data_IF_582993042209
#
_entry.id   IF_582993042209
#
_cell.length_a   1.000
_cell.length_b   1.000
_cell.length_c   1.000
_cell.angle_alpha   90.00
_cell.angle_beta   90.00
_cell.angle_gamma   90.00
#
_symmetry.space_group_name_H-M   'P 1'
#
loop_
_entity.id
_entity.type
_entity.pdbx_description
1 polymer ?
#
# COMPACT_ATOMS: atom_id res chain seq x y z
N UNK A 1 -0.81 1.46 21.62
CA UNK A 1 -1.16 0.50 20.08
C UNK A 1 -0.77 -0.02 19.52
N UNK A 2 -1.07 -1.21 18.68
CA UNK A 2 -0.13 -1.07 17.35
C UNK A 2 -1.25 -1.44 16.67
N UNK A 3 -1.51 -0.75 14.80
CA UNK A 3 -2.42 -1.42 14.16
C UNK A 3 -1.80 -1.40 12.93
N UNK A 4 -2.70 -2.70 11.77
CA UNK A 4 -1.99 -3.12 10.20
C UNK A 4 -3.31 -2.56 9.46
N UNK A 5 -3.04 -1.43 8.47
CA UNK A 5 -4.29 -1.50 7.45
C UNK A 5 -3.56 -2.27 5.97
N UNK A 6 -4.45 -2.91 5.43
CA UNK A 6 -4.05 -3.40 4.10
C UNK A 6 -5.26 -2.76 3.29
N UNK A 7 -4.62 -2.78 2.06
CA UNK A 7 -5.64 -2.29 0.70
C UNK A 7 -5.32 -3.16 -0.20
N UNK A 8 -6.89 -3.08 -0.75
CA UNK A 8 -6.96 -3.65 -2.74
C UNK A 8 -7.21 -2.81 -3.29
N UNK A 9 -6.26 -2.91 -4.16
CA UNK A 9 -6.63 -2.30 -5.49
C UNK A 9 -6.73 -2.24 -6.72
N UNK A 10 -7.59 -2.06 -7.22
CA UNK A 10 -8.51 -2.32 -8.28
C UNK A 10 -8.40 -0.74 -9.31
N UNK A 11 -8.20 -1.23 -10.85
CA UNK A 11 -8.53 0.30 -11.80
C UNK A 11 -7.78 1.45 -11.43
N UNK A 12 -6.58 1.33 -10.11
CA UNK A 12 -6.29 3.31 -9.58
C UNK A 12 -7.07 3.08 -8.26
N UNK A 13 -8.05 2.19 -7.94
CA UNK A 13 -8.83 3.02 -6.65
C UNK A 13 -8.70 1.81 -6.23
N UNK A 14 -9.19 2.14 -4.00
CA UNK A 14 -9.23 1.36 -2.90
C UNK A 14 -10.67 0.58 -3.33
N UNK A 15 -10.48 -0.74 -3.46
CA UNK A 15 -11.77 -1.52 -4.11
C UNK A 15 -12.35 -2.05 -2.96
N UNK A 16 -11.27 -2.69 -1.48
CA UNK A 16 -11.25 -2.65 -0.35
C UNK A 16 -10.22 -2.70 0.24
N UNK A 17 -10.65 -2.20 1.78
CA UNK A 17 -9.69 -2.02 2.43
C UNK A 17 -9.93 -2.33 4.14
N UNK A 18 -9.38 -3.27 4.95
CA UNK A 18 -9.14 -3.97 5.86
C UNK A 18 -8.30 -3.18 7.12
N UNK A 19 -8.50 -3.68 8.53
CA UNK A 19 -7.43 -3.28 9.66
C UNK A 19 -7.45 -4.11 10.92
N UNK A 20 -6.59 -4.35 11.29
CA UNK A 20 -6.48 -5.02 12.51
C UNK A 20 -5.60 -4.08 13.26
N UNK A 21 -6.04 -4.03 14.55
CA UNK A 21 -5.31 -3.49 16.10
C UNK A 21 -5.56 -4.13 17.08
N UNK A 22 -4.18 -3.87 18.05
CA UNK A 22 -3.86 -4.62 19.51
C UNK A 22 -4.09 -3.26 20.01
N UNK A 23 -5.09 -2.48 20.73
CA UNK A 23 -4.83 -1.36 21.50
C UNK A 23 -6.79 -1.12 21.89
N UNK A 24 -7.10 0.17 22.30
CA UNK A 24 -8.41 -0.12 23.03
C UNK A 24 -9.39 0.73 22.09
N UNK A 25 -10.47 0.63 22.93
CA UNK A 25 -11.60 0.99 21.77
C UNK A 25 -11.40 1.93 20.34
N UNK A 26 -11.52 2.94 21.06
CA UNK A 26 -10.72 4.59 20.18
C UNK A 26 -9.61 4.06 19.14
N UNK A 27 -8.86 2.72 19.01
CA UNK A 27 -7.70 2.42 18.38
C UNK A 27 -8.81 2.05 17.51
N UNK A 28 -9.72 1.02 17.96
CA UNK A 28 -10.64 0.22 16.62
C UNK A 28 -11.16 0.61 16.02
N UNK A 29 -12.15 2.06 16.78
CA UNK A 29 -12.64 2.59 16.04
C UNK A 29 -12.47 3.87 14.70
N UNK A 30 -10.80 4.51 15.00
CA UNK A 30 -10.22 4.98 14.04
C UNK A 30 -9.78 4.05 13.26
N UNK A 31 -9.12 2.69 13.52
CA UNK A 31 -8.45 2.24 12.04
C UNK A 31 -10.36 1.79 11.18
N UNK A 32 -11.25 1.53 11.33
CA UNK A 32 -12.84 0.98 11.41
C UNK A 32 -12.98 2.30 10.30
N UNK A 33 -12.68 3.35 10.81
CA UNK A 33 -13.58 4.82 9.99
C UNK A 33 -12.30 4.84 9.41
N UNK A 34 -10.73 4.93 9.26
CA UNK A 34 -10.17 5.11 8.01
C UNK A 34 -9.86 4.43 6.94
N UNK A 35 -10.24 3.03 7.22
CA UNK A 35 -10.36 1.69 6.30
C UNK A 35 -11.61 2.04 5.23
N UNK A 36 -13.18 2.86 5.88
CA UNK A 36 -14.06 3.03 5.40
C UNK A 36 -13.80 4.37 4.95
N UNK A 37 -13.31 5.60 5.03
CA UNK A 37 -12.92 6.71 4.62
C UNK A 37 -12.13 6.83 3.19
N UNK A 38 -11.25 5.38 3.40
CA UNK A 38 -10.57 5.05 1.89
C UNK A 38 -11.01 4.26 0.83
N UNK A 39 -11.84 3.82 1.36
CA UNK A 39 -12.57 3.00 0.01
C UNK A 39 -13.54 3.68 -0.91
N UNK A 40 -12.93 3.36 -2.35
CA UNK A 40 -13.49 4.14 -3.65
C UNK A 40 -12.08 5.44 -4.06
N UNK A 41 -11.46 5.65 -3.09
CA UNK A 41 -10.12 6.86 -3.28
C UNK A 41 -9.36 6.46 -4.07
N UNK A 42 -8.79 6.77 -5.05
CA UNK A 42 -7.20 6.64 -4.97
C UNK A 42 -6.33 6.39 -3.92
N UNK A 43 -5.08 6.20 -4.09
CA UNK A 43 -4.18 5.88 -3.04
C UNK A 43 -4.12 7.11 -2.85
N UNK A 44 -3.98 7.92 -3.39
CA UNK A 44 -2.92 10.00 -3.61
C UNK A 44 -4.03 10.44 -2.78
N UNK A 45 -5.51 10.32 -3.41
CA UNK A 45 -6.38 10.64 -2.66
C UNK A 45 -6.70 10.27 -1.47
N UNK A 46 -7.02 8.34 -1.11
CA UNK A 46 -6.64 8.87 0.11
C UNK A 46 -5.80 9.07 1.60
N UNK A 47 -4.56 9.08 0.92
CA UNK A 47 -3.14 10.02 1.79
C UNK A 47 -3.69 11.39 2.47
N UNK A 48 -4.35 11.99 0.93
CA UNK A 48 -4.58 13.64 1.15
C UNK A 48 -5.75 14.02 1.93
N UNK A 49 -6.56 13.07 2.05
CA UNK A 49 -7.70 13.17 2.46
C UNK A 49 -8.24 12.37 3.45
N UNK A 50 -7.80 11.48 4.09
CA UNK A 50 -8.06 10.32 5.53
C UNK A 50 -6.79 11.11 6.59
N UNK A 51 -6.91 11.89 7.05
CA UNK A 51 -6.29 12.40 7.51
C UNK A 51 -6.58 12.39 9.46
N UNK A 52 -5.96 12.79 10.47
CA UNK A 52 -6.49 12.30 11.25
C UNK A 52 -7.72 13.25 11.87
N UNK A 53 -7.72 14.64 11.54
CA UNK A 53 -9.10 15.37 11.80
C UNK A 53 -10.35 14.59 11.16
N UNK A 54 -10.26 14.55 9.77
CA UNK A 54 -11.20 13.53 9.51
C UNK A 54 -11.48 12.09 10.16
N UNK A 55 -10.63 11.21 10.47
CA UNK A 55 -11.20 10.00 10.92
C UNK A 55 -11.58 10.74 12.83
N UNK A 56 -11.31 11.72 13.00
CA UNK A 56 -11.64 12.28 14.42
C UNK A 56 -12.98 12.62 14.41
N UNK A 57 -13.67 13.15 13.30
CA UNK A 57 -14.88 14.53 12.81
C UNK A 57 -15.95 12.40 12.82
N UNK A 58 -15.13 11.77 11.93
CA UNK A 58 -15.67 10.50 11.51
C UNK A 58 -16.29 9.83 12.36
N UNK A 59 -15.52 9.48 13.16
CA UNK A 59 -15.66 8.82 15.03
C UNK A 59 -16.64 9.81 15.94
N UNK A 60 -17.21 10.67 15.61
CA UNK A 60 -17.95 11.74 15.88
C UNK A 60 -16.65 12.55 17.41
N UNK A 61 -15.84 12.50 16.96
CA UNK A 61 -14.93 13.43 18.19
C UNK A 61 -14.23 12.24 18.60
N UNK A 62 -13.46 12.60 19.47
CA UNK A 62 -12.41 12.08 20.46
C UNK A 62 -12.10 13.24 21.71
N UNK A 63 -12.08 12.73 22.70
CA UNK A 63 -11.26 13.09 24.24
C UNK A 63 -10.05 13.38 23.86
N UNK A 64 -9.35 14.86 24.10
CA UNK A 64 -7.78 15.18 23.90
C UNK A 64 -6.98 13.80 24.29
N UNK A 65 -7.00 13.57 25.71
CA UNK A 65 -6.14 12.34 25.41
C UNK A 65 -5.95 10.98 24.67
N UNK A 66 -6.84 10.86 23.65
CA UNK A 66 -7.20 9.60 22.87
C UNK A 66 -7.06 10.18 21.38
N UNK A 67 -6.89 11.48 21.05
CA UNK A 67 -6.46 12.14 19.52
C UNK A 67 -5.42 11.02 18.68
N UNK A 68 -4.41 10.93 19.81
CA UNK A 68 -3.79 9.67 18.85
C UNK A 68 -4.02 8.60 18.30
N UNK A 69 -5.20 8.35 18.92
CA UNK A 69 -5.73 6.98 17.98
C UNK A 69 -5.87 7.25 16.62
N UNK A 70 -6.41 8.52 16.40
CA UNK A 70 -7.07 8.80 14.97
C UNK A 70 -5.50 9.51 14.09
N UNK A 71 -4.53 9.84 14.65
CA UNK A 71 -2.73 9.85 14.43
C UNK A 71 -2.43 9.07 13.78
N UNK A 72 -2.62 7.63 14.40
CA UNK A 72 -2.18 6.17 14.26
C UNK A 72 -3.04 5.73 12.86
N UNK A 73 -4.07 5.45 13.43
CA UNK A 73 -4.86 5.38 12.08
C UNK A 73 -4.66 5.84 10.28
N UNK A 74 -4.36 7.12 10.69
CA UNK A 74 -4.35 8.06 9.37
C UNK A 74 -2.53 7.16 9.07
N UNK A 75 -1.57 7.43 10.05
CA UNK A 75 -0.05 6.74 9.32
C UNK A 75 -0.24 5.66 8.86
N UNK A 76 -0.93 4.63 9.63
CA UNK A 76 -0.93 3.76 9.17
C UNK A 76 -1.18 3.08 7.64
N UNK A 77 -2.23 4.21 7.68
CA UNK A 77 -3.53 3.74 6.15
C UNK A 77 -2.07 4.45 5.05
N UNK A 78 -1.16 5.44 5.67
CA UNK A 78 -0.24 6.17 4.66
C UNK A 78 1.02 4.84 4.46
N UNK A 79 1.25 4.63 5.41
CA UNK A 79 2.28 3.63 5.40
C UNK A 79 1.72 1.95 4.45
N UNK A 80 0.33 2.33 4.75
CA UNK A 80 -0.19 0.81 3.44
C UNK A 80 -0.26 1.56 2.37
N UNK A 81 -0.59 2.62 2.06
CA UNK A 81 -0.61 3.19 0.63
C UNK A 81 1.21 3.56 0.07
N UNK A 82 2.17 3.52 0.78
CA UNK A 82 3.16 3.45 0.61
C UNK A 82 4.11 2.08 0.31
N UNK A 83 3.26 1.24 0.95
CA UNK A 83 4.02 -0.31 0.46
C UNK A 83 3.38 -0.70 -0.75
N UNK A 84 1.64 -0.52 -0.88
CA UNK A 84 1.42 -0.68 -2.07
C UNK A 84 2.59 -0.23 -3.59
N UNK A 85 2.96 1.02 -3.25
CA UNK A 85 3.74 1.81 -4.33
C UNK A 85 4.86 1.39 -4.48
N UNK A 86 5.90 0.21 -2.89
CA UNK A 86 6.69 -0.37 -3.38
C UNK A 86 7.03 -1.36 -4.06
N UNK A 87 5.71 -2.21 -4.00
CA UNK A 87 5.52 -3.54 -4.09
C UNK A 87 5.05 -3.40 -5.75
N UNK A 88 4.41 -2.12 -6.17
CA UNK A 88 4.04 -2.41 -7.81
C UNK A 88 5.82 -1.85 -8.68
N UNK A 89 6.39 -1.85 -7.66
CA UNK A 89 7.58 -1.09 -8.48
C UNK A 89 8.53 -2.50 -8.32
N UNK A 90 8.51 -3.18 -7.36
CA UNK A 90 9.26 -4.63 -7.72
C UNK A 90 8.30 -5.75 -8.61
N UNK A 91 7.08 -5.41 -8.48
CA UNK A 91 6.50 -6.80 -9.77
C UNK A 91 6.67 -6.13 -10.84
N UNK A 92 6.94 -4.66 -11.44
CA UNK A 92 7.49 -4.53 -12.84
C UNK A 92 9.15 -4.76 -12.78
N UNK A 93 10.04 -4.96 -11.97
CA UNK A 93 11.10 -5.70 -11.98
C UNK A 93 11.18 -7.05 -12.55
N UNK A 94 10.06 -8.01 -11.64
CA UNK A 94 9.99 -9.47 -11.50
C UNK A 94 9.46 -9.87 -13.00
N UNK A 95 9.06 -8.83 -13.25
CA UNK A 95 8.26 -9.12 -15.21
C UNK A 95 8.87 -8.58 -16.56
N UNK A 96 10.39 -8.14 -16.21
CA UNK A 96 10.90 -7.51 -17.18
C UNK A 96 11.07 -8.77 -18.00
N UNK A 97 11.39 -8.44 -19.93
CA UNK A 97 11.41 -8.91 -20.70
C UNK A 97 12.39 -10.02 -20.36
N UNK A 98 11.83 -11.47 -21.14
CA UNK A 98 12.14 -12.67 -21.27
C UNK A 98 12.78 -12.35 -21.91
N UNK A 99 14.25 -12.53 -21.73
CA UNK A 99 15.76 -12.87 -22.78
C UNK A 99 15.41 -13.87 -23.23
N UNK A 100 14.78 -13.99 -24.39
CA UNK A 100 15.08 -15.36 -25.25
C UNK A 100 16.47 -15.61 -25.87
N UNK A 101 16.92 -15.76 -25.28
CA UNK A 101 18.87 -16.30 -25.85
C UNK A 101 18.49 -16.82 -27.64
N UNK A 102 18.50 -16.44 -28.46
CA UNK A 102 18.69 -17.11 -29.72
C UNK A 102 20.25 -17.84 -29.39
N UNK A 103 20.45 -19.09 -30.01
CA UNK A 103 20.96 -19.78 -30.19
C UNK A 103 21.82 -18.99 -31.71
N UNK A 104 22.97 -18.15 -31.40
CA UNK A 104 23.62 -18.35 -32.65
C UNK A 104 23.97 -19.78 -33.20
N UNK A 105 23.73 -20.40 -34.35
CA UNK A 105 24.93 -21.40 -34.17
C UNK A 105 25.89 -20.78 -35.54
N UNK A 106 27.10 -20.59 -34.54
CA UNK A 106 28.18 -20.86 -36.05
C UNK A 106 29.45 -21.84 -35.19
N UNK A 107 28.93 -22.93 -35.67
CA UNK A 107 30.02 -23.68 -35.56
C UNK A 107 31.47 -23.63 -36.93
N UNK A 108 32.56 -22.90 -36.53
CA UNK A 108 33.43 -22.84 -37.66
C UNK A 108 35.04 -22.99 -36.91
N UNK A 109 35.37 -23.84 -36.83
CA UNK A 109 37.24 -23.98 -36.04
C UNK A 109 37.96 -23.46 -37.55
N UNK A 110 38.78 -22.51 -37.10
CA UNK A 110 39.81 -22.11 -37.54
C UNK A 110 41.07 -23.36 -37.60
N UNK A 111 41.17 -23.21 -39.70
CA UNK A 111 42.23 -24.37 -39.78
C UNK A 111 43.43 -23.36 -40.04
N UNK A 112 44.68 -23.38 -39.35
CA UNK A 112 45.91 -22.85 -39.77
C UNK A 112 46.75 -23.28 -40.85
N UNK A 113 47.02 -22.94 -41.68
CA UNK A 113 47.59 -22.63 -42.84
C UNK A 113 48.79 -23.51 -42.50
N UNK A 114 49.68 -24.58 -42.90
CA UNK A 114 51.04 -24.61 -43.30
C UNK A 114 50.81 -26.36 -44.25
#
# INVERSE_FOLDING_TARGET
DTMEVTLKIRDGRVASAGYWASGCGPSSACGAMATKLAVGKTPDEAVETVDAAAIEEAVGGLPEDKRHCAQLAAETLQEAVHRYYLSQRKRAVEKGPSVSRERTDNGELHKGLA
#
